data_IF_154781284836
#
_entry.id   IF_154781284836
#
_cell.length_a   1.000
_cell.length_b   1.000
_cell.length_c   1.000
_cell.angle_alpha   90.00
_cell.angle_beta   90.00
_cell.angle_gamma   90.00
#
_symmetry.space_group_name_H-M   'P 1'
#
loop_
_entity.id
_entity.type
_entity.pdbx_description
1 polymer ?
#
# COMPACT_ATOMS: atom_id res chain seq x y z
N UNK A 1 -9.00 -105.64 -22.02
CA UNK A 1 -7.88 -104.93 -22.86
C UNK A 1 -8.27 -103.57 -23.66
N UNK A 2 -9.77 -103.75 -24.61
CA UNK A 2 -10.10 -102.36 -24.91
C UNK A 2 -10.87 -101.07 -24.34
N UNK A 3 -11.52 -101.59 -23.48
CA UNK A 3 -12.31 -100.72 -22.18
C UNK A 3 -11.00 -99.44 -21.56
N UNK A 4 -9.64 -100.60 -21.25
CA UNK A 4 -8.33 -99.58 -20.84
C UNK A 4 -8.04 -98.77 -22.01
N UNK A 5 -7.86 -99.04 -23.13
CA UNK A 5 -6.99 -98.21 -24.47
C UNK A 5 -8.74 -96.97 -24.93
N UNK A 6 -9.55 -97.24 -24.51
CA UNK A 6 -10.43 -96.18 -24.66
C UNK A 6 -10.75 -95.09 -23.98
N UNK A 7 -10.36 -95.69 -22.48
CA UNK A 7 -10.23 -94.71 -21.50
C UNK A 7 -8.70 -93.60 -21.42
N UNK A 8 -7.83 -94.39 -22.01
CA UNK A 8 -6.46 -94.26 -22.24
C UNK A 8 -6.86 -92.83 -23.03
N UNK A 9 -7.37 -93.05 -24.08
CA UNK A 9 -7.40 -91.93 -25.24
C UNK A 9 -8.16 -90.86 -24.79
N UNK A 10 -9.60 -90.77 -24.45
CA UNK A 10 -9.92 -90.32 -23.52
C UNK A 10 -9.56 -88.89 -22.50
N UNK A 11 -8.94 -89.75 -21.77
CA UNK A 11 -7.62 -89.01 -20.76
C UNK A 11 -6.69 -88.11 -21.46
N UNK A 12 -6.04 -88.20 -22.80
CA UNK A 12 -5.15 -88.03 -23.53
C UNK A 12 -5.66 -86.47 -24.24
N UNK A 13 -6.91 -86.88 -24.41
CA UNK A 13 -7.42 -85.43 -25.13
C UNK A 13 -7.78 -84.43 -23.94
N UNK A 14 -8.69 -84.53 -23.00
CA UNK A 14 -8.52 -84.39 -21.67
C UNK A 14 -7.11 -83.17 -21.45
N UNK A 15 -6.51 -84.02 -21.66
CA UNK A 15 -5.16 -83.51 -21.29
C UNK A 15 -4.76 -82.38 -22.04
N UNK A 16 -4.97 -82.78 -23.44
CA UNK A 16 -4.74 -81.38 -24.46
C UNK A 16 -5.42 -80.24 -24.49
N UNK A 17 -6.99 -80.32 -24.15
CA UNK A 17 -8.01 -79.33 -23.65
C UNK A 17 -6.99 -78.41 -22.70
N UNK A 18 -6.89 -79.45 -21.47
CA UNK A 18 -6.55 -78.75 -20.61
C UNK A 18 -5.27 -77.89 -20.40
N UNK A 19 -4.02 -78.59 -21.75
CA UNK A 19 -2.86 -77.65 -21.69
C UNK A 19 -3.30 -76.17 -22.36
N UNK A 20 -4.38 -76.69 -23.47
CA UNK A 20 -4.79 -75.19 -24.13
C UNK A 20 -5.29 -74.26 -23.25
N UNK A 21 -5.97 -74.57 -22.75
CA UNK A 21 -6.51 -73.70 -21.43
C UNK A 21 -5.46 -73.33 -20.39
N UNK A 22 -4.59 -74.22 -19.89
CA UNK A 22 -3.67 -73.05 -19.29
C UNK A 22 -3.05 -72.41 -20.21
N UNK A 23 -2.45 -72.44 -21.66
CA UNK A 23 -1.97 -71.94 -22.39
C UNK A 23 -2.91 -69.74 -22.65
N UNK A 24 -4.02 -70.19 -22.52
CA UNK A 24 -4.78 -69.00 -22.37
C UNK A 24 -4.88 -68.56 -21.40
N UNK A 25 -4.98 -68.99 -20.42
CA UNK A 25 -5.01 -68.56 -18.62
C UNK A 25 -3.84 -67.67 -18.83
N UNK A 26 -2.66 -68.05 -19.06
CA UNK A 26 -1.44 -67.44 -19.40
C UNK A 26 -1.46 -66.31 -20.11
N UNK A 27 -2.19 -66.39 -21.05
CA UNK A 27 -2.23 -65.34 -22.07
C UNK A 27 -3.17 -64.31 -21.30
N UNK A 28 -4.36 -64.61 -21.05
CA UNK A 28 -5.17 -63.33 -19.76
C UNK A 28 -4.58 -62.71 -18.88
N UNK A 29 -3.56 -63.60 -18.38
CA UNK A 29 -2.90 -62.97 -17.10
C UNK A 29 -2.05 -61.80 -17.00
N UNK A 30 -1.36 -62.41 -18.46
CA UNK A 30 -0.32 -60.86 -18.97
C UNK A 30 -0.58 -60.05 -19.43
N UNK A 31 -2.12 -60.17 -19.98
CA UNK A 31 -2.72 -58.98 -20.54
C UNK A 31 -3.79 -58.25 -18.99
N UNK A 32 -3.97 -58.87 -18.42
CA UNK A 32 -4.60 -58.24 -16.95
C UNK A 32 -3.54 -57.21 -16.30
N UNK A 33 -2.21 -57.82 -16.31
CA UNK A 33 -1.11 -57.27 -15.46
C UNK A 33 -0.30 -55.97 -16.39
N UNK A 34 -0.79 -56.24 -17.50
CA UNK A 34 -0.50 -54.71 -18.73
C UNK A 34 -1.92 -54.01 -18.20
N UNK A 35 -2.75 -54.62 -18.16
CA UNK A 35 -4.15 -53.47 -17.84
C UNK A 35 -3.90 -52.83 -16.71
N UNK A 36 -3.53 -53.56 -15.47
CA UNK A 36 -3.39 -53.13 -14.03
C UNK A 36 -2.46 -52.34 -14.25
N UNK A 37 -1.00 -51.95 -14.86
CA UNK A 37 -0.25 -51.52 -14.46
C UNK A 37 -0.64 -49.61 -15.42
N UNK A 38 -1.22 -49.47 -16.51
CA UNK A 38 -1.68 -48.79 -17.43
C UNK A 38 -2.46 -47.90 -16.27
N UNK A 39 -3.52 -48.95 -15.87
CA UNK A 39 -4.50 -48.51 -14.87
C UNK A 39 -3.65 -47.48 -13.71
N UNK A 40 -2.52 -47.87 -13.12
CA UNK A 40 -1.32 -47.46 -11.97
C UNK A 40 -1.20 -46.06 -12.55
N UNK A 41 -0.86 -46.38 -14.10
CA UNK A 41 -0.04 -44.84 -14.27
C UNK A 41 -1.09 -43.92 -14.52
N UNK A 42 -2.16 -44.48 -15.12
CA UNK A 42 -3.57 -43.42 -15.03
C UNK A 42 -3.95 -42.34 -13.76
N UNK A 43 -3.86 -43.40 -12.85
CA UNK A 43 -4.06 -43.00 -11.19
C UNK A 43 -2.75 -41.80 -10.94
N UNK A 44 -1.29 -42.24 -11.81
CA UNK A 44 -0.39 -41.08 -11.29
C UNK A 44 -0.37 -39.59 -11.88
N UNK A 45 -0.98 -39.95 -13.52
CA UNK A 45 -1.30 -38.96 -13.76
C UNK A 45 -2.70 -38.29 -13.68
N UNK A 46 -3.76 -38.73 -12.92
CA UNK A 46 -4.60 -37.68 -12.26
C UNK A 46 -4.01 -37.25 -11.33
N UNK A 47 -3.62 -37.83 -10.21
CA UNK A 47 -3.14 -37.53 -8.97
C UNK A 47 -2.15 -36.25 -9.05
N UNK A 48 -1.38 -36.00 -10.19
CA UNK A 48 0.07 -34.94 -10.64
C UNK A 48 -1.03 -34.15 -11.10
N UNK A 49 -1.89 -34.19 -12.23
CA UNK A 49 -3.20 -33.35 -12.32
C UNK A 49 -4.06 -32.50 -11.11
N UNK A 50 -4.25 -33.30 -10.45
CA UNK A 50 -4.99 -32.37 -9.89
C UNK A 50 -4.10 -31.67 -8.46
N UNK A 51 -2.71 -31.93 -8.53
CA UNK A 51 -2.23 -31.47 -7.58
C UNK A 51 -1.63 -30.13 -8.08
N UNK A 52 -1.18 -29.83 -9.57
CA UNK A 52 -0.78 -29.03 -10.64
C UNK A 52 -2.58 -27.68 -10.53
N UNK A 53 -3.65 -28.51 -10.66
CA UNK A 53 -5.01 -27.58 -10.14
C UNK A 53 -5.22 -27.18 -8.98
N UNK A 54 -4.30 -27.61 -8.25
CA UNK A 54 -4.52 -27.14 -6.78
C UNK A 54 -3.61 -26.33 -6.93
N UNK A 55 -2.20 -26.16 -7.08
CA UNK A 55 -1.67 -24.88 -7.01
C UNK A 55 -1.90 -23.69 -8.16
N UNK A 56 -2.28 -24.16 -9.17
CA UNK A 56 -3.24 -23.10 -10.09
C UNK A 56 -4.13 -22.58 -9.69
N UNK A 57 -4.81 -22.84 -8.33
CA UNK A 57 -6.30 -22.59 -7.80
C UNK A 57 -5.34 -21.67 -6.71
N UNK A 58 -4.51 -21.81 -6.26
CA UNK A 58 -3.74 -21.38 -4.93
C UNK A 58 -3.20 -20.09 -5.44
N UNK A 59 -2.69 -20.04 -6.25
CA UNK A 59 -1.90 -18.83 -7.37
C UNK A 59 -3.08 -17.78 -7.43
N UNK A 60 -3.96 -18.87 -8.08
CA UNK A 60 -4.99 -17.91 -8.83
C UNK A 60 -5.95 -16.66 -7.92
N UNK A 61 -5.98 -17.77 -6.26
CA UNK A 61 -6.47 -16.63 -4.98
C UNK A 61 -5.39 -15.25 -4.78
N UNK A 62 -4.51 -15.82 -4.89
CA UNK A 62 -3.35 -15.23 -4.44
C UNK A 62 -3.24 -13.70 -5.64
N UNK A 63 -3.53 -13.76 -6.72
CA UNK A 63 -3.81 -13.04 -7.28
C UNK A 63 -5.32 -12.19 -7.49
N UNK A 64 -6.11 -12.51 -7.18
CA UNK A 64 -7.50 -11.78 -6.93
C UNK A 64 -6.99 -10.80 -5.24
N UNK A 65 -6.75 -11.80 -4.83
CA UNK A 65 -6.31 -10.92 -3.09
C UNK A 65 -5.48 -9.27 -3.76
N UNK A 66 -4.68 -9.58 -4.24
CA UNK A 66 -3.46 -8.48 -4.89
C UNK A 66 -4.09 -7.67 -5.63
N UNK A 67 -5.14 -7.78 -6.52
CA UNK A 67 -5.82 -7.40 -7.69
C UNK A 67 -6.42 -6.14 -6.83
N UNK A 68 -7.66 -6.57 -5.82
CA UNK A 68 -8.34 -6.01 -4.61
C UNK A 68 -7.70 -5.20 -3.92
N UNK A 69 -6.65 -5.65 -3.05
CA UNK A 69 -5.12 -4.95 -2.51
C UNK A 69 -4.97 -3.74 -3.36
N UNK A 70 -4.73 -3.83 -4.79
CA UNK A 70 -4.33 -2.67 -5.82
C UNK A 70 -5.65 -1.81 -6.01
N UNK A 71 -6.93 -2.28 -6.33
CA UNK A 71 -8.02 -1.40 -6.53
C UNK A 71 -8.45 -0.84 -5.40
N UNK A 72 -8.67 -1.34 -4.13
CA UNK A 72 -9.08 -0.51 -3.00
C UNK A 72 -7.52 0.65 -2.61
N UNK A 73 -6.58 0.50 -2.62
CA UNK A 73 -5.65 1.51 -2.50
C UNK A 73 -5.91 3.15 -3.92
N UNK A 74 -5.78 2.37 -5.29
CA UNK A 74 -6.36 3.38 -6.01
C UNK A 74 -7.59 4.10 -5.65
N UNK A 75 -8.97 3.54 -5.42
CA UNK A 75 -9.99 3.93 -5.00
C UNK A 75 -9.54 5.26 -3.68
N UNK A 76 -9.07 4.45 -2.67
CA UNK A 76 -8.37 5.24 -1.60
C UNK A 76 -7.87 6.27 -1.76
N UNK A 77 -6.93 6.38 -3.23
CA UNK A 77 -6.60 7.52 -3.44
C UNK A 77 -6.76 8.76 -4.43
N UNK A 78 -7.66 7.80 -5.24
CA UNK A 78 -8.65 8.91 -5.99
C UNK A 78 -9.17 9.45 -5.10
N UNK A 79 -10.10 9.17 -3.81
CA UNK A 79 -11.10 9.57 -3.03
C UNK A 79 -10.28 11.16 -2.27
N UNK A 80 -8.85 10.58 -2.10
CA UNK A 80 -8.10 11.85 -1.07
C UNK A 80 -7.78 13.12 -2.23
N UNK A 81 -7.44 12.32 -3.51
CA UNK A 81 -7.30 13.22 -4.26
C UNK A 81 -8.79 14.09 -4.88
N UNK A 82 -9.74 14.07 -4.95
CA UNK A 82 -10.92 14.04 -5.07
C UNK A 82 -11.24 15.30 -4.33
N UNK A 83 -10.51 14.74 -2.72
CA UNK A 83 -10.91 15.86 -1.19
C UNK A 83 -9.75 16.89 -1.99
N UNK A 84 -8.79 16.35 -1.90
CA UNK A 84 -7.59 18.10 -2.23
C UNK A 84 -8.28 18.95 -3.25
N UNK A 85 -8.48 18.57 -4.69
CA UNK A 85 -8.93 18.91 -5.43
C UNK A 85 -10.47 19.94 -5.28
N UNK A 86 -11.33 19.76 -4.30
CA UNK A 86 -12.09 20.59 -4.05
C UNK A 86 -11.84 21.34 -2.78
N UNK A 87 -10.66 21.45 -2.14
CA UNK A 87 -10.11 22.00 -0.98
C UNK A 87 -9.39 23.24 -1.82
N UNK A 88 -8.54 22.88 -3.00
CA UNK A 88 -8.24 24.11 -3.74
C UNK A 88 -8.75 24.87 -4.43
N UNK A 89 -9.99 24.13 -5.20
CA UNK A 89 -11.41 24.70 -5.33
C UNK A 89 -11.87 26.31 -4.32
N UNK A 90 -12.45 25.69 -3.45
CA UNK A 90 -12.56 26.45 -2.27
C UNK A 90 -11.82 27.40 -2.22
N UNK A 91 -10.25 27.30 -1.94
CA UNK A 91 -9.28 28.35 -1.47
C UNK A 91 -9.20 29.57 -2.92
N UNK A 92 -9.25 29.19 -3.83
CA UNK A 92 -9.30 29.49 -5.55
C UNK A 92 -10.57 30.88 -5.08
N UNK A 93 -11.45 30.18 -4.85
CA UNK A 93 -12.50 31.09 -4.67
C UNK A 93 -12.11 32.23 -3.56
N UNK A 94 -11.64 32.20 -2.54
CA UNK A 94 -12.01 32.74 -1.54
C UNK A 94 -10.69 33.63 -1.74
N UNK A 95 -9.45 33.36 -2.30
CA UNK A 95 -8.40 34.10 -2.96
C UNK A 95 -9.19 34.98 -3.97
N UNK A 96 -9.89 34.72 -4.84
CA UNK A 96 -10.47 35.60 -5.35
C UNK A 96 -11.56 36.77 -5.08
N UNK A 97 -12.26 36.50 -4.03
CA UNK A 97 -12.90 37.46 -3.30
C UNK A 97 -11.93 38.37 -2.64
N UNK A 98 -10.68 37.78 -2.08
CA UNK A 98 -9.93 38.53 -1.47
C UNK A 98 -9.00 39.88 -1.78
N UNK A 99 -9.24 39.16 -3.60
CA UNK A 99 -8.09 39.91 -4.53
C UNK A 99 -9.10 41.15 -5.10
N UNK A 100 -10.57 40.86 -5.29
CA UNK A 100 -11.16 41.92 -5.29
C UNK A 100 -11.64 42.72 -4.46
N UNK A 101 -11.19 42.41 -3.27
CA UNK A 101 -11.61 43.46 -2.01
C UNK A 101 -10.26 44.42 -2.08
N UNK A 102 -8.74 43.82 -2.27
CA UNK A 102 -7.95 44.89 -2.77
C UNK A 102 -8.07 45.11 -3.79
N UNK A 103 -8.53 44.90 -4.88
CA UNK A 103 -8.29 45.69 -6.20
C UNK A 103 -9.63 47.23 -6.04
N UNK A 104 -10.49 46.68 -5.29
CA UNK A 104 -11.63 48.17 -4.84
C UNK A 104 -11.01 48.92 -3.93
N UNK A 105 -10.21 48.25 -2.67
CA UNK A 105 -9.40 49.20 -2.09
C UNK A 105 -8.43 50.37 -3.21
N UNK A 106 -8.09 49.79 -3.74
CA UNK A 106 -7.04 50.02 -4.60
C UNK A 106 -7.63 51.50 -5.70
N UNK A 107 -8.73 50.99 -6.02
CA UNK A 107 -9.08 52.19 -7.07
C UNK A 107 -10.11 53.03 -6.25
N UNK A 108 -10.68 53.19 -5.55
CA UNK A 108 -11.31 54.09 -4.29
C UNK A 108 -9.86 55.15 -4.17
N UNK A 109 -8.77 54.57 -3.86
CA UNK A 109 -7.94 55.79 -3.40
C UNK A 109 -7.20 57.08 -4.66
N UNK A 110 -7.91 56.68 -5.75
CA UNK A 110 -7.60 57.61 -7.02
C UNK A 110 -8.24 59.03 -7.45
N UNK A 111 -8.85 59.29 -6.71
CA UNK A 111 -10.31 60.35 -6.41
C UNK A 111 -10.44 60.61 -5.03
N UNK A 112 -9.74 61.67 -4.88
CA UNK A 112 -10.04 62.48 -4.04
C UNK A 112 -9.03 63.30 -2.71
N UNK A 113 -7.75 63.41 -3.53
CA UNK A 113 -6.96 64.57 -2.45
C UNK A 113 -5.94 65.52 -3.60
N UNK A 114 -7.35 66.25 -4.30
CA UNK A 114 -6.37 67.84 -4.93
C UNK A 114 -6.90 68.87 -3.49
N UNK A 115 -6.04 68.78 -2.08
CA UNK A 115 -5.94 69.96 -1.58
C UNK A 115 -4.81 69.86 -0.79
N UNK A 116 -4.11 70.67 -0.45
CA UNK A 116 -3.13 71.59 -1.34
C UNK A 116 -2.55 71.22 0.45
N UNK A 117 -1.97 70.13 0.87
CA UNK A 117 -0.86 70.11 1.97
C UNK A 117 0.66 70.18 1.25
N UNK A 118 1.69 71.00 1.65
CA UNK A 118 2.60 70.31 1.95
C UNK A 118 3.19 69.61 3.24
N UNK A 119 3.01 68.69 3.12
CA UNK A 119 3.32 67.61 4.12
C UNK A 119 4.84 67.31 3.59
N UNK A 120 5.89 67.80 4.25
CA UNK A 120 6.82 67.46 3.99
C UNK A 120 6.80 65.82 4.26
N UNK A 121 7.33 64.71 3.19
CA UNK A 121 7.35 63.34 3.49
C UNK A 121 8.10 63.18 4.54
N UNK A 122 6.93 62.49 5.23
CA UNK A 122 6.88 61.72 6.30
C UNK A 122 7.67 60.90 6.15
N UNK A 123 9.32 61.19 6.31
CA UNK A 123 10.07 59.23 6.35
C UNK A 123 9.98 58.43 6.69
N UNK A 124 8.85 57.92 5.99
CA UNK A 124 9.18 56.18 6.80
C UNK A 124 10.38 56.06 7.20
N UNK A 125 11.00 56.50 8.41
CA UNK A 125 11.75 55.48 8.95
C UNK A 125 11.97 54.11 8.17
N UNK A 126 13.04 53.70 7.23
CA UNK A 126 12.94 52.15 7.04
C UNK A 126 12.97 51.37 8.27
N UNK A 127 11.72 50.82 7.73
CA UNK A 127 11.78 49.46 8.14
C UNK A 127 12.98 48.74 8.48
N UNK A 128 13.55 48.43 9.77
CA UNK A 128 14.86 48.17 9.36
C UNK A 128 15.35 47.00 8.30
N UNK A 129 15.78 46.75 7.19
CA UNK A 129 16.08 45.94 6.47
C UNK A 129 16.32 44.40 7.07
N UNK A 130 15.56 43.35 6.84
CA UNK A 130 16.01 42.44 7.82
C UNK A 130 17.76 41.24 7.52
N UNK A 131 18.08 42.05 6.83
CA UNK A 131 19.49 41.93 5.99
C UNK A 131 20.73 41.74 7.52
N UNK A 132 20.35 42.53 9.00
CA UNK A 132 21.36 42.86 9.98
C UNK A 132 20.25 41.48 10.81
N UNK A 133 20.06 40.63 10.74
CA UNK A 133 19.89 39.39 11.86
C UNK A 133 20.72 39.00 12.27
N UNK A 134 21.54 38.98 12.97
CA UNK A 134 22.93 38.55 13.72
C UNK A 134 23.04 37.37 13.46
N UNK A 135 23.66 36.63 12.93
CA UNK A 135 24.02 34.53 11.97
C UNK A 135 24.15 34.65 13.65
N UNK A 136 24.44 34.82 14.53
CA UNK A 136 25.03 34.04 15.90
C UNK A 136 23.22 33.79 16.95
N UNK A 137 22.45 34.83 16.01
CA UNK A 137 21.13 34.23 17.27
C UNK A 137 20.27 33.68 16.28
N UNK A 138 20.33 33.51 14.90
CA UNK A 138 19.27 32.71 14.13
C UNK A 138 19.16 31.31 14.34
N UNK A 139 20.88 30.79 14.82
CA UNK A 139 20.58 29.10 14.95
C UNK A 139 20.18 28.65 16.48
N UNK A 140 19.98 29.85 17.13
CA UNK A 140 19.29 29.55 18.40
C UNK A 140 17.95 29.59 18.86
N UNK A 141 17.99 30.26 17.68
CA UNK A 141 16.02 30.39 17.35
C UNK A 141 15.42 29.05 16.76
N UNK A 142 16.05 28.56 16.43
CA UNK A 142 16.02 27.43 15.10
C UNK A 142 15.88 26.22 16.07
N UNK A 143 17.12 26.21 17.03
CA UNK A 143 17.33 25.37 18.12
C UNK A 143 16.14 24.86 19.01
N UNK A 144 15.61 26.31 19.46
CA UNK A 144 14.81 25.89 20.59
C UNK A 144 13.44 25.68 19.57
N UNK A 145 13.58 25.89 18.60
CA UNK A 145 12.14 25.45 17.55
C UNK A 145 11.62 24.00 17.56
N UNK A 146 13.34 23.35 17.48
CA UNK A 146 13.44 22.08 17.13
C UNK A 146 12.78 21.10 18.33
N UNK A 147 13.69 21.63 19.54
CA UNK A 147 13.47 20.96 20.42
C UNK A 147 11.44 20.97 21.31
N UNK A 148 11.46 22.36 21.06
CA UNK A 148 9.52 22.48 20.77
C UNK A 148 9.04 21.61 20.02
N UNK A 149 9.67 21.37 19.01
CA UNK A 149 8.74 20.19 18.29
C UNK A 149 8.74 18.79 18.77
N UNK A 150 9.94 18.25 18.98
CA UNK A 150 10.32 17.07 19.63
C UNK A 150 9.60 16.90 20.85
N UNK A 151 9.29 18.07 21.72
CA UNK A 151 8.33 17.99 22.97
C UNK A 151 7.43 17.45 22.80
N UNK A 152 6.47 18.20 22.30
CA UNK A 152 5.20 18.02 21.42
C UNK A 152 4.94 16.74 20.95
N UNK A 153 6.11 16.35 20.16
CA UNK A 153 5.43 15.00 19.91
C UNK A 153 5.79 13.45 20.62
N UNK A 154 6.78 13.79 21.67
CA UNK A 154 7.06 13.24 22.96
C UNK A 154 5.58 13.46 23.69
N UNK A 155 5.10 14.11 23.81
CA UNK A 155 3.77 14.61 24.85
C UNK A 155 2.87 13.89 24.14
N UNK A 156 2.48 14.31 22.77
CA UNK A 156 1.53 13.23 22.05
C UNK A 156 1.37 11.73 22.15
N UNK A 157 2.71 10.94 21.72
CA UNK A 157 3.06 9.69 22.20
C UNK A 157 2.33 9.66 23.61
N UNK A 158 3.31 9.71 24.49
CA UNK A 158 3.12 9.69 26.34
C UNK A 158 2.01 9.72 26.79
N UNK A 159 1.46 11.04 26.70
CA UNK A 159 0.43 11.47 27.51
C UNK A 159 0.56 11.56 29.16
N UNK A 160 1.65 11.86 29.38
CA UNK A 160 1.81 12.14 30.61
C UNK A 160 1.87 13.30 31.34
N UNK A 161 1.93 13.70 32.55
CA UNK A 161 2.28 14.98 33.02
C UNK A 161 3.54 15.72 33.20
N UNK A 162 4.57 14.57 32.71
CA UNK A 162 5.71 15.39 32.94
C UNK A 162 6.25 15.70 31.11
N UNK A 163 5.84 14.95 30.23
CA UNK A 163 5.83 14.86 28.76
C UNK A 163 5.38 16.40 28.47
N UNK A 164 3.82 16.71 29.11
CA UNK A 164 2.92 17.90 28.70
C UNK A 164 3.88 19.24 29.80
N UNK A 165 4.48 19.13 30.99
CA UNK A 165 4.72 19.81 31.20
C UNK A 165 6.18 20.27 30.65
N UNK A 166 7.50 19.16 29.85
CA UNK A 166 8.19 19.64 29.31
C UNK A 166 8.11 20.31 28.04
N UNK A 167 6.60 20.03 27.36
CA UNK A 167 6.26 20.52 25.74
C UNK A 167 5.81 22.30 26.84
N UNK A 168 5.82 22.44 27.22
CA UNK A 168 5.38 23.90 28.02
C UNK A 168 6.33 24.82 28.16
N UNK A 169 7.07 23.55 28.54
CA UNK A 169 8.40 24.40 29.15
C UNK A 169 9.29 25.12 28.09
N UNK A 170 9.27 24.22 27.03
CA UNK A 170 9.88 24.57 25.73
C UNK A 170 9.46 25.38 24.84
N UNK A 171 8.46 25.45 24.95
CA UNK A 171 7.05 26.63 24.15
C UNK A 171 7.44 28.23 24.66
N UNK A 172 7.44 28.03 26.31
CA UNK A 172 7.68 29.55 27.37
C UNK A 172 9.37 29.60 26.49
N UNK A 173 10.64 28.64 26.87
CA UNK A 173 12.11 28.75 26.09
C UNK A 173 11.71 29.61 25.04
N UNK A 174 10.78 29.21 23.89
CA UNK A 174 11.35 29.54 22.34
C UNK A 174 10.63 31.13 22.52
N UNK A 175 9.11 31.33 23.22
CA UNK A 175 8.96 32.59 23.11
C UNK A 175 9.95 33.22 23.62
N UNK A 176 10.47 33.10 24.74
CA UNK A 176 11.70 34.13 25.54
C UNK A 176 12.70 34.44 24.49
N UNK A 177 12.75 33.43 23.76
CA UNK A 177 13.98 33.57 22.55
C UNK A 177 14.02 34.75 21.25
N UNK A 178 12.16 34.60 21.44
CA UNK A 178 11.39 35.27 19.95
C UNK A 178 11.39 36.58 20.44
N UNK A 179 10.87 36.69 21.81
CA UNK A 179 10.69 38.03 22.42
C UNK A 179 12.41 38.78 22.59
N UNK A 180 13.60 38.37 22.35
CA UNK A 180 14.73 38.82 22.92
C UNK A 180 15.37 39.41 21.48
N UNK A 181 15.00 38.96 20.61
CA UNK A 181 15.23 39.40 19.12
C UNK A 181 14.13 40.55 18.64
N UNK A 182 13.06 40.48 19.53
CA UNK A 182 12.28 41.90 19.34
C UNK A 182 12.98 43.08 20.08
N UNK A 183 13.74 42.87 20.90
CA UNK A 183 14.48 44.16 21.40
C UNK A 183 15.76 44.66 21.59
N UNK A 184 16.47 43.53 20.47
CA UNK A 184 17.85 44.08 19.93
C UNK A 184 17.62 45.19 18.50
#
# INVERSE_FOLDING_TARGET
MQLCIFQLLEKEELLKSAEILKNQINAVQTEFDQLNQHAAEKDSLIKSIQLQLSDAKIKLADKQAALEKTQWKAMTSRQKSEKLQNDIDSMQGEFSSFMQLLNGLTKNNRTAFAEDYDVAPYHFEHLPCIDDVDDKEMPKVEEARRAYIVAVDAAKEKQDEESLAAAASARLYLQSVLFKLEVA
#
